data_IF_623031425683
#
_entry.id   IF_623031425683
#
_cell.length_a   1.000
_cell.length_b   1.000
_cell.length_c   1.000
_cell.angle_alpha   90.00
_cell.angle_beta   90.00
_cell.angle_gamma   90.00
#
_symmetry.space_group_name_H-M   'P 1'
#
loop_
_entity.id
_entity.type
_entity.pdbx_description
1 polymer ?
#
# COMPACT_ATOMS: atom_id res chain seq x y z
N UNK A 1 -34.49 33.21 69.07
CA UNK A 1 -35.91 33.08 68.01
C UNK A 1 -35.55 33.09 66.85
N UNK A 2 -35.21 32.16 66.11
CA UNK A 2 -34.42 32.19 64.53
C UNK A 2 -35.66 31.73 63.97
N UNK A 3 -36.26 33.24 62.77
CA UNK A 3 -37.25 32.80 62.02
C UNK A 3 -36.03 32.52 60.80
N UNK A 4 -37.40 31.06 60.23
CA UNK A 4 -37.10 30.41 58.73
C UNK A 4 -36.58 31.67 57.81
N UNK A 5 -35.61 31.13 57.12
CA UNK A 5 -35.12 31.73 55.53
C UNK A 5 -36.01 31.08 54.56
N UNK A 6 -37.59 31.20 54.39
CA UNK A 6 -38.45 30.21 53.43
C UNK A 6 -37.66 31.48 51.94
N UNK A 7 -36.58 31.11 51.67
CA UNK A 7 -36.96 31.20 49.80
C UNK A 7 -38.54 31.88 49.46
N UNK A 8 -37.94 33.78 48.85
CA UNK A 8 -38.73 34.46 48.20
C UNK A 8 -38.18 35.12 46.40
N UNK A 9 -38.15 33.31 45.87
CA UNK A 9 -37.38 33.27 44.34
C UNK A 9 -39.27 33.59 43.67
N UNK A 10 -39.00 34.51 43.21
CA UNK A 10 -41.04 34.82 42.66
C UNK A 10 -40.82 34.00 41.63
N UNK A 11 -42.02 33.58 41.20
CA UNK A 11 -42.69 32.84 40.33
C UNK A 11 -42.10 32.58 38.91
N UNK A 12 -41.65 33.59 38.46
CA UNK A 12 -40.77 33.92 37.08
C UNK A 12 -39.52 33.76 37.11
N UNK A 13 -38.77 34.07 38.38
CA UNK A 13 -37.46 33.10 39.01
C UNK A 13 -37.34 31.67 38.63
N UNK A 14 -38.48 31.17 39.24
CA UNK A 14 -38.34 29.40 39.20
C UNK A 14 -38.60 29.12 37.87
N UNK A 15 -39.25 29.96 36.90
CA UNK A 15 -40.20 29.56 35.48
C UNK A 15 -38.27 29.38 34.42
N UNK A 16 -37.91 30.52 34.92
CA UNK A 16 -36.58 30.74 33.52
C UNK A 16 -35.62 29.34 34.91
N UNK A 17 -35.32 29.20 35.94
CA UNK A 17 -34.66 28.08 36.35
C UNK A 17 -34.92 26.84 35.70
N UNK A 18 -36.43 26.37 36.04
CA UNK A 18 -36.81 24.88 35.02
C UNK A 18 -36.76 25.22 33.51
N UNK A 19 -36.57 26.26 32.96
CA UNK A 19 -36.26 26.32 31.24
C UNK A 19 -34.75 26.13 31.22
N UNK A 20 -34.02 26.92 31.67
CA UNK A 20 -32.61 26.63 31.97
C UNK A 20 -32.31 25.36 31.94
N UNK A 21 -32.75 24.54 33.57
CA UNK A 21 -32.40 23.18 33.51
C UNK A 21 -32.75 21.98 32.44
N UNK A 22 -33.75 22.28 31.95
CA UNK A 22 -34.57 21.86 30.81
C UNK A 22 -33.52 21.74 29.37
N UNK A 23 -33.15 23.07 29.00
CA UNK A 23 -32.18 23.05 28.08
C UNK A 23 -30.84 22.63 28.05
N UNK A 24 -30.29 22.57 29.41
CA UNK A 24 -28.98 21.72 29.76
C UNK A 24 -29.26 20.55 29.54
N UNK A 25 -30.33 19.97 30.13
CA UNK A 25 -30.78 18.42 29.89
C UNK A 25 -30.77 17.78 28.85
N UNK A 26 -31.44 18.29 27.93
CA UNK A 26 -31.81 18.16 25.84
C UNK A 26 -30.02 18.42 25.47
N UNK A 27 -29.44 19.23 25.54
CA UNK A 27 -28.08 19.79 25.27
C UNK A 27 -27.04 18.76 26.01
N UNK A 28 -27.33 17.88 26.80
CA UNK A 28 -26.10 16.94 27.44
C UNK A 28 -26.97 15.69 27.20
N UNK A 29 -27.82 15.38 26.38
CA UNK A 29 -28.30 14.36 25.98
C UNK A 29 -28.07 14.26 24.44
N UNK A 30 -28.25 15.48 23.86
CA UNK A 30 -27.81 15.74 22.46
C UNK A 30 -26.64 15.45 22.41
N UNK A 31 -25.74 15.86 22.98
CA UNK A 31 -24.32 15.56 23.03
C UNK A 31 -23.73 13.98 23.19
N UNK A 32 -24.28 13.60 24.32
CA UNK A 32 -24.41 12.06 24.36
C UNK A 32 -24.88 11.06 23.10
N UNK A 33 -25.88 11.40 22.65
CA UNK A 33 -26.46 10.93 21.61
C UNK A 33 -25.51 10.92 20.59
N UNK A 34 -25.18 11.95 20.06
CA UNK A 34 -24.20 12.47 18.84
C UNK A 34 -23.07 12.05 19.02
N UNK A 35 -22.39 12.21 20.16
CA UNK A 35 -20.78 11.83 20.82
C UNK A 35 -21.15 9.97 20.43
N UNK A 36 -21.78 9.42 20.83
CA UNK A 36 -22.00 8.05 20.89
C UNK A 36 -21.90 7.31 19.27
N UNK A 37 -23.07 8.39 18.65
CA UNK A 37 -23.21 7.52 17.22
C UNK A 37 -21.83 8.06 16.28
N UNK A 38 -20.81 9.19 16.55
CA UNK A 38 -19.87 9.91 16.10
C UNK A 38 -18.77 8.39 16.25
N UNK A 39 -18.57 8.30 17.48
CA UNK A 39 -17.44 7.53 17.88
C UNK A 39 -18.15 5.91 17.25
N UNK A 40 -19.11 5.00 17.21
CA UNK A 40 -19.71 3.91 16.57
C UNK A 40 -19.36 4.07 15.03
N UNK A 41 -19.54 5.07 14.36
CA UNK A 41 -19.17 5.77 12.52
C UNK A 41 -17.88 5.64 12.67
N UNK A 42 -17.01 6.13 13.77
CA UNK A 42 -15.30 6.06 13.44
C UNK A 42 -14.75 5.02 13.49
N UNK A 43 -15.52 4.33 14.49
CA UNK A 43 -14.88 2.41 14.86
C UNK A 43 -15.06 1.96 13.60
N UNK A 44 -16.58 1.80 12.96
CA UNK A 44 -17.05 1.35 11.46
C UNK A 44 -15.69 1.53 10.77
N UNK A 45 -16.02 2.76 10.08
CA UNK A 45 -15.02 3.21 9.14
C UNK A 45 -13.85 2.45 9.55
N UNK A 46 -12.83 2.44 10.65
CA UNK A 46 -11.78 1.94 10.80
C UNK A 46 -11.72 0.76 10.18
N UNK A 47 -12.67 -0.23 10.94
CA UNK A 47 -12.46 -1.58 10.38
C UNK A 47 -12.99 -2.05 9.01
N UNK A 48 -13.69 -0.88 8.01
CA UNK A 48 -13.69 -1.00 7.10
C UNK A 48 -12.91 -0.97 6.35
N UNK A 49 -11.65 -0.03 6.51
CA UNK A 49 -10.72 0.24 6.40
C UNK A 49 -9.63 -0.69 6.64
N UNK A 50 -9.67 -1.03 7.95
CA UNK A 50 -8.65 -2.14 7.85
C UNK A 50 -8.63 -3.67 6.72
N UNK A 51 -9.81 -3.69 7.04
CA UNK A 51 -10.50 -5.09 6.44
C UNK A 51 -10.43 -5.06 4.86
N UNK A 52 -10.05 -3.80 4.15
CA UNK A 52 -9.63 -3.52 2.86
C UNK A 52 -7.89 -3.30 2.91
N UNK A 53 -7.32 -2.86 3.95
CA UNK A 53 -6.04 -2.93 3.75
C UNK A 53 -5.37 -4.56 3.43
N UNK A 54 -6.02 -5.29 4.25
CA UNK A 54 -5.90 -6.52 4.36
C UNK A 54 -6.01 -7.31 3.02
N UNK A 55 -6.94 -6.75 2.45
CA UNK A 55 -7.32 -7.82 1.08
C UNK A 55 -6.39 -7.25 -0.07
N UNK A 56 -5.86 -6.01 0.18
CA UNK A 56 -5.20 -5.24 -0.73
C UNK A 56 -3.86 -5.54 -0.51
N UNK A 57 -3.12 -5.72 0.72
CA UNK A 57 -1.84 -6.19 1.17
C UNK A 57 -1.98 -7.99 0.42
N UNK A 58 -3.49 -8.59 0.85
CA UNK A 58 -3.34 -10.03 0.40
C UNK A 58 -3.05 -10.00 -1.38
N UNK A 59 -4.05 -9.30 -1.92
CA UNK A 59 -3.27 -9.19 -3.59
C UNK A 59 -1.83 -9.10 -4.11
N UNK A 60 -1.52 -8.12 -3.60
CA UNK A 60 0.01 -7.00 -4.00
C UNK A 60 0.69 -8.36 -3.51
N UNK A 61 0.50 -9.17 -2.43
CA UNK A 61 1.43 -10.24 -2.01
C UNK A 61 1.19 -11.59 -2.30
N UNK A 62 0.27 -11.87 -3.25
CA UNK A 62 0.17 -12.52 -4.54
C UNK A 62 0.62 -12.32 -5.47
N UNK A 63 0.35 -11.50 -6.05
CA UNK A 63 1.65 -10.52 -7.20
C UNK A 63 2.70 -10.84 -7.21
N UNK A 64 3.42 -10.18 -5.79
CA UNK A 64 4.51 -10.49 -5.80
C UNK A 64 5.63 -11.82 -5.64
N UNK A 65 4.39 -13.24 -5.22
CA UNK A 65 4.95 -13.94 -5.24
C UNK A 65 4.45 -14.52 -6.40
N UNK A 66 4.02 -14.62 -7.12
CA UNK A 66 3.89 -14.64 -8.61
C UNK A 66 5.05 -14.22 -9.77
N UNK A 67 5.65 -13.06 -9.21
CA UNK A 67 6.67 -12.50 -9.60
C UNK A 67 8.04 -13.08 -9.69
N UNK A 68 7.84 -13.34 -8.34
CA UNK A 68 8.94 -14.09 -7.54
C UNK A 68 9.40 -15.60 -8.29
N UNK A 69 8.14 -16.11 -8.39
CA UNK A 69 8.28 -17.77 -9.25
C UNK A 69 8.35 -17.43 -10.76
N UNK A 70 8.50 -16.47 -11.28
CA UNK A 70 8.83 -15.84 -12.52
C UNK A 70 10.17 -15.90 -12.59
N UNK A 71 10.55 -15.05 -12.05
CA UNK A 71 12.31 -14.55 -11.84
C UNK A 71 12.91 -16.11 -11.90
N UNK A 72 12.24 -16.84 -10.39
CA UNK A 72 12.77 -18.01 -10.28
C UNK A 72 13.00 -18.90 -11.72
N UNK A 73 12.18 -18.88 -12.64
CA UNK A 73 11.61 -19.60 -13.57
C UNK A 73 12.80 -19.34 -14.59
N UNK A 74 12.59 -18.18 -15.07
CA UNK A 74 13.65 -17.40 -15.59
C UNK A 74 14.85 -17.72 -15.36
N UNK A 75 15.43 -17.36 -13.92
CA UNK A 75 17.07 -18.02 -13.62
C UNK A 75 16.89 -19.56 -14.18
N UNK A 76 16.71 -20.62 -13.39
CA UNK A 76 16.46 -21.85 -13.85
C UNK A 76 16.67 -22.09 -15.10
N UNK A 77 15.60 -21.19 -16.01
CA UNK A 77 16.06 -21.79 -17.65
C UNK A 77 17.41 -21.13 -18.18
N UNK A 78 17.84 -19.77 -17.58
CA UNK A 78 18.86 -19.46 -17.89
C UNK A 78 20.20 -20.59 -17.42
N UNK A 79 20.04 -20.66 -16.47
CA UNK A 79 20.92 -21.81 -15.55
C UNK A 79 21.00 -22.96 -16.76
N UNK A 80 20.06 -23.60 -17.05
CA UNK A 80 20.28 -24.67 -17.96
C UNK A 80 20.59 -24.37 -19.22
N UNK A 81 20.95 -23.24 -20.36
CA UNK A 81 21.38 -22.80 -21.37
C UNK A 81 23.32 -22.73 -20.93
N UNK A 82 23.54 -22.62 -19.87
CA UNK A 82 24.84 -23.58 -19.60
C UNK A 82 25.93 -22.28 -20.08
N UNK A 83 25.41 -21.18 -20.60
CA UNK A 83 26.63 -19.96 -21.58
C UNK A 83 26.82 -19.12 -20.70
N UNK A 84 27.75 -18.57 -20.82
CA UNK A 84 28.14 -18.03 -20.10
C UNK A 84 28.31 -16.10 -21.28
N UNK A 85 28.21 -16.71 -22.95
CA UNK A 85 28.13 -15.83 -23.48
C UNK A 85 27.02 -14.92 -23.85
N UNK A 86 27.30 -13.84 -23.66
CA UNK A 86 26.42 -13.03 -23.86
C UNK A 86 25.42 -12.65 -25.06
N UNK A 87 25.56 -13.18 -26.25
CA UNK A 87 25.35 -13.48 -28.12
C UNK A 87 24.28 -14.60 -27.55
N UNK A 88 24.40 -15.62 -26.73
CA UNK A 88 23.89 -16.84 -26.34
C UNK A 88 22.61 -16.75 -24.97
N UNK A 89 22.86 -15.86 -24.09
CA UNK A 89 21.73 -15.27 -23.29
C UNK A 89 21.15 -14.35 -23.48
N UNK A 90 21.39 -13.36 -24.33
CA UNK A 90 20.57 -12.81 -25.12
C UNK A 90 19.42 -13.21 -26.12
N UNK A 91 19.73 -14.18 -26.90
CA UNK A 91 19.02 -15.04 -27.91
C UNK A 91 17.98 -15.82 -27.03
N UNK A 92 18.69 -16.86 -25.63
CA UNK A 92 17.62 -17.29 -24.48
C UNK A 92 16.72 -16.23 -23.68
N UNK A 93 16.85 -15.31 -23.09
CA UNK A 93 16.07 -14.18 -22.97
C UNK A 93 15.50 -13.68 -23.67
N UNK A 94 15.55 -13.30 -25.15
CA UNK A 94 14.61 -13.08 -26.28
C UNK A 94 13.30 -14.32 -26.40
N UNK A 95 13.56 -15.09 -26.51
CA UNK A 95 12.96 -16.55 -26.61
C UNK A 95 11.87 -16.55 -25.91
N UNK A 96 12.18 -16.40 -23.99
CA UNK A 96 11.57 -16.53 -22.65
C UNK A 96 10.62 -15.37 -23.18
N UNK A 97 11.57 -14.36 -23.54
CA UNK A 97 9.75 -12.50 -23.22
C UNK A 97 9.13 -13.36 -24.92
N UNK A 98 9.36 -13.86 -25.58
CA UNK A 98 8.13 -14.44 -26.23
C UNK A 98 7.37 -15.14 -26.25
N UNK A 99 7.50 -16.02 -24.93
CA UNK A 99 6.71 -17.63 -24.87
C UNK A 99 5.36 -16.46 -23.84
N UNK A 100 3.75 -16.91 -24.31
CA UNK A 100 2.59 -16.05 -24.05
C UNK A 100 2.79 -16.52 -22.22
N UNK A 101 3.20 -17.16 -21.92
CA UNK A 101 3.32 -17.62 -19.83
C UNK A 101 4.34 -16.36 -19.59
N UNK A 102 5.31 -16.34 -19.92
CA UNK A 102 6.36 -15.35 -19.80
C UNK A 102 5.56 -13.51 -20.13
N UNK A 103 5.06 -13.60 -21.38
CA UNK A 103 4.51 -12.25 -22.28
C UNK A 103 3.24 -11.59 -21.37
N UNK A 104 2.79 -11.66 -20.40
CA UNK A 104 1.72 -11.08 -19.46
C UNK A 104 1.76 -9.43 -19.23
N UNK A 105 3.21 -9.12 -19.98
CA UNK A 105 2.88 -7.78 -19.59
C UNK A 105 3.89 -7.15 -18.39
N UNK A 106 3.93 -7.80 -17.56
CA UNK A 106 4.32 -7.33 -15.91
C UNK A 106 5.92 -7.32 -15.93
N UNK A 107 6.75 -8.45 -17.11
CA UNK A 107 8.22 -8.24 -17.02
C UNK A 107 8.32 -7.15 -18.77
N UNK A 108 8.43 -5.85 -17.95
CA UNK A 108 9.42 -5.17 -18.94
C UNK A 108 10.75 -5.60 -19.50
N UNK A 109 12.02 -5.73 -18.84
CA UNK A 109 13.38 -6.24 -18.91
C UNK A 109 13.97 -7.01 -17.80
N UNK A 110 14.65 -7.59 -18.26
CA UNK A 110 15.38 -8.69 -17.94
C UNK A 110 16.91 -8.19 -18.11
N UNK A 111 17.44 -8.30 -16.87
CA UNK A 111 19.31 -8.00 -16.63
C UNK A 111 19.86 -8.99 -16.13
N UNK A 112 20.64 -9.18 -16.76
CA UNK A 112 21.74 -10.69 -15.80
C UNK A 112 23.20 -9.87 -15.67
N UNK A 113 23.01 -10.42 -14.35
CA UNK A 113 24.45 -10.11 -13.73
C UNK A 113 25.50 -10.97 -13.76
N UNK A 114 27.06 -11.11 -13.84
CA UNK A 114 27.47 -11.86 -13.58
C UNK A 114 27.89 -12.27 -12.54
N UNK A 115 29.11 -12.52 -11.70
CA UNK A 115 29.18 -13.13 -10.73
C UNK A 115 30.24 -11.92 -10.04
N UNK A 116 31.10 -10.89 -11.23
CA UNK A 116 31.55 -9.78 -10.65
C UNK A 116 30.46 -8.13 -10.46
N UNK A 117 29.29 -8.94 -10.38
CA UNK A 117 27.71 -7.47 -10.28
C UNK A 117 28.26 -7.22 -12.14
N UNK A 118 28.97 -7.45 -13.16
CA UNK A 118 29.16 -6.67 -14.36
C UNK A 118 27.58 -7.48 -14.65
N UNK A 119 27.43 -6.19 -16.02
CA UNK A 119 25.65 -6.42 -16.91
C UNK A 119 26.22 -7.58 -17.98
N UNK A 120 25.83 -8.63 -17.94
CA UNK A 120 26.42 -9.59 -19.45
C UNK A 120 25.08 -9.36 -20.17
N UNK A 121 23.87 -9.39 -20.06
CA UNK A 121 23.33 -9.31 -21.35
C UNK A 121 21.76 -8.48 -20.67
N UNK A 122 21.49 -7.56 -21.60
CA UNK A 122 20.08 -6.85 -21.46
C UNK A 122 18.92 -7.33 -22.39
N UNK A 123 17.89 -7.68 -22.13
CA UNK A 123 16.63 -7.98 -22.69
C UNK A 123 15.64 -7.11 -22.29
N UNK A 124 14.35 -6.88 -23.48
CA UNK A 124 13.37 -6.17 -22.97
C UNK A 124 12.86 -5.04 -23.87
N UNK A 125 11.16 -4.54 -23.75
CA UNK A 125 10.78 -4.35 -24.78
C UNK A 125 10.68 -3.52 -24.60
N UNK A 126 11.74 -2.14 -23.92
CA UNK A 126 11.63 -0.80 -23.91
C UNK A 126 13.23 -0.79 -24.25
N UNK A 127 13.44 -0.32 -25.34
CA UNK A 127 14.73 0.02 -25.89
C UNK A 127 15.16 0.91 -24.88
N UNK A 128 14.52 1.44 -24.76
CA UNK A 128 15.05 2.94 -23.79
C UNK A 128 15.68 2.18 -22.58
N UNK A 129 15.00 1.22 -21.36
CA UNK A 129 15.48 0.96 -20.50
C UNK A 129 16.94 0.06 -20.77
N UNK A 130 16.90 -0.72 -21.82
CA UNK A 130 18.03 -1.76 -22.16
C UNK A 130 19.21 -0.72 -22.62
N UNK A 131 19.17 0.64 -22.89
CA UNK A 131 20.35 1.76 -23.75
C UNK A 131 20.85 2.15 -22.10
N UNK A 132 19.83 2.34 -21.02
CA UNK A 132 20.36 2.81 -20.00
C UNK A 132 21.04 1.61 -18.85
N UNK A 133 20.25 0.68 -19.00
CA UNK A 133 21.14 -0.07 -18.24
C UNK A 133 22.76 -0.77 -18.52
N UNK A 134 22.73 -0.43 -20.13
CA UNK A 134 24.20 -0.51 -21.09
C UNK A 134 25.15 0.30 -20.60
N UNK A 135 24.50 1.63 -20.44
CA UNK A 135 25.21 2.89 -20.38
C UNK A 135 25.67 2.66 -18.70
N UNK A 136 24.77 2.63 -17.59
CA UNK A 136 25.64 1.93 -16.05
C UNK A 136 26.43 0.82 -16.45
N UNK A 137 26.15 -0.17 -16.82
CA UNK A 137 27.40 -1.04 -16.96
C UNK A 137 28.21 -1.06 -17.22
N UNK A 138 28.17 -0.19 -18.31
CA UNK A 138 29.83 0.79 -19.23
C UNK A 138 30.71 1.75 -18.12
N UNK A 139 29.56 2.24 -17.44
CA UNK A 139 30.27 3.04 -15.82
C UNK A 139 31.10 2.35 -15.36
N UNK A 140 30.20 1.29 -14.57
CA UNK A 140 31.09 0.50 -13.56
C UNK A 140 32.37 -0.36 -14.12
N UNK A 141 32.57 -0.53 -15.40
CA UNK A 141 33.59 -1.05 -15.49
C UNK A 141 34.85 -0.35 -15.71
N UNK A 142 34.71 1.39 -15.62
CA UNK A 142 35.91 2.37 -15.75
C UNK A 142 36.10 2.85 -14.11
N UNK A 143 35.95 2.37 -13.02
CA UNK A 143 35.87 1.92 -11.73
C UNK A 143 36.44 0.72 -10.62
N UNK A 144 37.43 -0.08 -11.74
CA UNK A 144 37.65 -1.03 -11.07
C UNK A 144 39.16 -1.06 -11.02
#
# INVERSE_FOLDING_TARGET
MSAPLTSRFSLRARLALLLAAMLLVLGGVAWLLYGNTADRLETQAEETLLARADALAAVVNDDLVAMGARVESIAGHLARAGTTDPGELKASIDQLLSDPIMNNGNVRSIVVFDSQFSVVAVAGRRPELTETFMSVALNNTNYG
#
